data_IF_908505875516
#
_entry.id   IF_908505875516
#
_cell.length_a   1.000
_cell.length_b   1.000
_cell.length_c   1.000
_cell.angle_alpha   90.00
_cell.angle_beta   90.00
_cell.angle_gamma   90.00
#
_symmetry.space_group_name_H-M   'P 1'
#
loop_
_entity.id
_entity.type
_entity.pdbx_description
1 polymer ?
#
# COMPACT_ATOMS: atom_id res chain seq x y z
N UNK A 1 -10.47 -16.74 -33.06
CA UNK A 1 -9.19 -17.12 -33.07
C UNK A 1 -8.92 -18.23 -32.14
N UNK A 2 -8.60 -19.47 -32.59
CA UNK A 2 -8.44 -20.05 -31.02
C UNK A 2 -6.73 -20.00 -30.36
N UNK A 3 -6.73 -19.06 -29.49
CA UNK A 3 -5.64 -18.93 -28.25
C UNK A 3 -5.59 -19.75 -27.72
N UNK A 4 -4.92 -20.54 -27.38
CA UNK A 4 -4.58 -21.90 -26.49
C UNK A 4 -4.29 -21.02 -25.02
N UNK A 5 -4.82 -20.44 -23.74
CA UNK A 5 -4.17 -19.57 -22.77
C UNK A 5 -3.55 -20.43 -21.89
N UNK A 6 -2.70 -20.34 -21.60
CA UNK A 6 -1.45 -20.79 -20.83
C UNK A 6 -1.26 -19.79 -19.84
N UNK A 7 -1.33 -20.57 -18.29
CA UNK A 7 -1.75 -19.69 -17.12
C UNK A 7 -0.63 -20.33 -16.64
N UNK A 8 0.50 -19.58 -15.98
CA UNK A 8 2.17 -19.63 -15.71
C UNK A 8 1.70 -19.16 -13.90
N UNK A 9 2.30 -19.73 -12.93
CA UNK A 9 2.07 -19.19 -11.78
C UNK A 9 3.73 -18.57 -11.26
N UNK A 10 4.29 -18.11 -12.22
CA UNK A 10 5.45 -17.08 -12.01
C UNK A 10 5.90 -15.91 -12.03
N UNK A 11 6.75 -15.34 -11.24
CA UNK A 11 7.24 -14.29 -11.46
C UNK A 11 8.64 -13.80 -13.06
N UNK A 12 8.50 -12.86 -13.73
CA UNK A 12 9.78 -13.22 -14.77
C UNK A 12 9.04 -12.52 -15.72
N UNK A 13 9.94 -12.45 -16.90
CA UNK A 13 9.85 -11.36 -17.85
C UNK A 13 9.19 -12.72 -19.52
N UNK A 14 8.38 -13.30 -19.57
CA UNK A 14 8.01 -14.07 -20.20
C UNK A 14 7.84 -14.19 -21.41
N UNK A 15 7.59 -12.53 -21.70
CA UNK A 15 7.49 -12.07 -23.10
C UNK A 15 6.38 -13.68 -23.64
N UNK A 16 7.57 -13.70 -25.53
CA UNK A 16 6.87 -14.53 -26.23
C UNK A 16 7.32 -15.75 -26.28
N UNK A 17 7.88 -16.54 -24.84
CA UNK A 17 8.24 -17.75 -24.53
C UNK A 17 7.23 -18.43 -24.67
N UNK A 18 7.97 -19.73 -25.39
CA UNK A 18 6.33 -20.95 -25.35
C UNK A 18 5.80 -21.79 -23.90
N UNK A 19 4.85 -22.02 -23.95
CA UNK A 19 4.49 -23.12 -22.40
C UNK A 19 5.23 -24.24 -22.14
N UNK A 20 5.67 -24.08 -20.72
CA UNK A 20 6.62 -24.81 -20.29
C UNK A 20 7.86 -24.16 -20.01
N UNK A 21 8.89 -23.32 -20.96
CA UNK A 21 9.47 -22.40 -21.09
C UNK A 21 9.03 -21.12 -19.77
N UNK A 22 10.58 -20.98 -19.55
CA UNK A 22 10.92 -20.43 -18.26
C UNK A 22 11.75 -19.70 -18.58
N UNK A 23 11.82 -18.06 -18.02
CA UNK A 23 12.62 -17.14 -18.20
C UNK A 23 14.51 -17.69 -17.47
N UNK A 24 15.31 -17.55 -18.44
CA UNK A 24 16.84 -18.07 -17.39
C UNK A 24 17.56 -17.01 -16.19
N UNK A 25 16.63 -15.54 -16.45
CA UNK A 25 16.67 -14.57 -14.96
C UNK A 25 15.91 -15.26 -14.44
N UNK A 26 16.23 -15.36 -13.16
CA UNK A 26 15.96 -16.02 -12.12
C UNK A 26 15.84 -15.08 -10.86
N UNK A 27 16.41 -13.64 -10.96
CA UNK A 27 16.43 -12.02 -10.75
C UNK A 27 14.88 -11.39 -10.30
N UNK A 28 14.35 -11.43 -8.62
CA UNK A 28 13.24 -10.95 -8.60
C UNK A 28 13.12 -9.44 -8.06
N UNK A 29 13.03 -8.17 -9.12
CA UNK A 29 12.78 -7.15 -8.40
C UNK A 29 12.18 -6.76 -9.23
N UNK A 30 11.49 -5.30 -9.19
CA UNK A 30 10.74 -4.49 -10.07
C UNK A 30 10.78 -4.18 -11.74
N UNK A 31 12.14 -4.02 -11.53
CA UNK A 31 12.76 -4.39 -13.03
C UNK A 31 12.83 -5.38 -13.93
N UNK A 32 12.52 -6.73 -13.27
CA UNK A 32 12.38 -8.03 -13.87
C UNK A 32 11.23 -8.21 -13.93
N UNK A 33 10.22 -8.05 -13.27
CA UNK A 33 8.39 -8.43 -13.85
C UNK A 33 8.12 -7.99 -15.13
N UNK A 34 7.00 -8.89 -15.37
CA UNK A 34 6.12 -8.77 -16.89
C UNK A 34 4.78 -7.78 -16.14
N UNK A 35 3.88 -7.33 -16.59
CA UNK A 35 2.58 -7.23 -16.64
C UNK A 35 2.05 -8.02 -15.94
N UNK A 36 2.06 -9.20 -16.50
CA UNK A 36 0.89 -9.91 -15.22
C UNK A 36 2.18 -10.76 -13.93
N UNK A 37 3.11 -9.99 -13.91
CA UNK A 37 3.82 -10.87 -12.83
C UNK A 37 3.14 -10.50 -11.68
N UNK A 38 2.92 -11.13 -10.66
CA UNK A 38 2.38 -10.88 -9.30
C UNK A 38 1.00 -10.79 -9.02
N UNK A 39 0.23 -10.49 -8.26
CA UNK A 39 -1.24 -9.85 -8.07
C UNK A 39 -1.71 -8.83 -8.17
N UNK A 40 -2.58 -8.86 -9.24
CA UNK A 40 -3.50 -7.50 -9.28
C UNK A 40 -5.09 -7.13 -8.09
N UNK A 41 -5.00 -6.47 -7.92
CA UNK A 41 -5.79 -5.80 -6.76
C UNK A 41 -7.28 -5.64 -7.82
N UNK A 42 -8.30 -5.93 -7.11
CA UNK A 42 -9.71 -5.09 -7.46
C UNK A 42 -10.13 -4.52 -6.29
N UNK A 43 -10.07 -3.59 -6.13
CA UNK A 43 -10.37 -2.76 -4.98
C UNK A 43 -11.40 -1.89 -5.09
N UNK A 44 -11.40 -1.24 -6.24
CA UNK A 44 -13.16 -0.65 -6.68
C UNK A 44 -13.61 -1.88 -7.83
N UNK A 45 -15.09 -1.76 -8.32
CA UNK A 45 -15.72 -2.62 -8.86
C UNK A 45 -15.19 -2.33 -10.56
N UNK A 46 -14.92 -3.28 -11.05
CA UNK A 46 -15.07 -3.15 -12.56
C UNK A 46 -16.87 -2.37 -13.18
N UNK A 47 -16.63 -1.46 -14.02
CA UNK A 47 -18.22 -1.27 -14.20
C UNK A 47 -18.07 -1.79 -15.89
N UNK A 48 -19.30 -1.67 -16.63
CA UNK A 48 -19.86 -2.20 -17.58
C UNK A 48 -19.45 -1.82 -18.70
N UNK A 49 -18.92 -1.72 -19.51
CA UNK A 49 -18.53 -1.00 -21.29
C UNK A 49 -20.13 -0.40 -21.89
N UNK A 50 -20.88 -1.67 -21.45
CA UNK A 50 -22.65 -1.01 -21.88
C UNK A 50 -22.88 0.14 -20.97
N UNK A 51 -22.25 0.41 -20.41
CA UNK A 51 -23.62 0.95 -19.01
C UNK A 51 -23.40 2.76 -19.63
N UNK A 52 -24.22 3.43 -19.74
CA UNK A 52 -24.20 4.63 -20.35
C UNK A 52 -23.67 5.86 -19.25
N UNK A 53 -23.07 6.59 -20.51
CA UNK A 53 -21.69 7.49 -20.09
C UNK A 53 -20.62 6.90 -19.48
N UNK A 54 -20.37 5.47 -19.51
CA UNK A 54 -19.39 4.78 -18.64
C UNK A 54 -19.33 5.15 -17.49
N UNK A 55 -19.93 5.87 -16.52
CA UNK A 55 -19.25 6.24 -15.27
C UNK A 55 -18.71 5.07 -14.44
N UNK A 56 -17.55 5.47 -14.03
CA UNK A 56 -16.72 4.57 -13.01
C UNK A 56 -17.10 5.09 -11.32
N UNK A 57 -16.12 4.13 -10.56
CA UNK A 57 -16.40 4.69 -9.55
C UNK A 57 -15.24 6.04 -9.04
N UNK A 58 -16.34 7.06 -7.69
CA UNK A 58 -15.73 7.66 -7.27
C UNK A 58 -14.34 7.26 -6.51
N UNK A 59 -13.01 8.49 -6.92
CA UNK A 59 -12.38 8.48 -5.90
C UNK A 59 -12.26 8.84 -5.00
N UNK A 60 -12.45 8.12 -3.36
CA UNK A 60 -12.50 8.51 -2.55
C UNK A 60 -11.61 9.11 -1.49
N UNK A 61 -11.67 10.52 -1.54
CA UNK A 61 -10.32 11.04 -1.57
C UNK A 61 -10.01 10.89 0.48
N UNK A 62 -11.35 11.29 1.29
CA UNK A 62 -11.69 11.13 2.89
C UNK A 62 -12.65 10.58 2.64
N UNK A 63 -12.51 9.24 3.62
CA UNK A 63 -13.53 8.70 4.00
C UNK A 63 -13.29 8.72 5.82
N UNK A 64 -14.61 8.34 6.08
CA UNK A 64 -14.52 8.21 8.13
C UNK A 64 -13.82 7.13 8.70
N UNK A 65 -13.23 5.99 8.12
CA UNK A 65 -11.91 5.54 8.46
C UNK A 65 -11.02 6.11 8.77
N UNK A 66 -10.67 7.11 7.76
CA UNK A 66 -9.09 7.61 8.44
C UNK A 66 -9.19 8.45 9.56
N UNK A 67 -10.64 9.52 9.58
CA UNK A 67 -10.89 9.68 10.81
C UNK A 67 -10.76 9.15 11.95
N UNK A 68 -11.49 8.20 11.89
CA UNK A 68 -11.39 6.62 13.65
C UNK A 68 -10.12 6.49 13.05
N UNK A 69 -9.08 6.15 12.45
CA UNK A 69 -7.96 5.75 12.67
C UNK A 69 -7.04 6.46 12.86
N UNK A 70 -6.72 8.22 12.35
CA UNK A 70 -5.70 8.87 13.11
C UNK A 70 -6.42 9.48 14.54
N UNK A 71 -7.71 9.37 14.88
CA UNK A 71 -8.06 9.00 16.51
C UNK A 71 -7.83 7.86 17.15
N UNK A 72 -7.62 6.75 16.50
CA UNK A 72 -6.93 5.67 17.28
C UNK A 72 -5.84 5.78 17.29
N UNK A 73 -4.92 6.39 16.07
CA UNK A 73 -3.65 6.20 16.71
C UNK A 73 -2.84 7.19 17.48
N UNK A 74 -3.39 8.18 17.44
CA UNK A 74 -3.35 9.88 18.73
C UNK A 74 -3.70 8.66 19.87
N UNK A 75 -5.15 7.89 20.03
CA UNK A 75 -5.05 7.28 21.56
C UNK A 75 -4.05 6.37 21.82
N UNK A 76 -3.50 5.13 20.74
CA UNK A 76 -2.68 4.89 20.98
C UNK A 76 -0.91 5.32 21.64
N UNK A 77 -0.95 6.53 20.70
CA UNK A 77 0.76 7.31 21.04
C UNK A 77 0.65 7.76 22.72
N UNK A 78 -0.66 7.79 23.08
CA UNK A 78 -1.14 8.12 23.98
C UNK A 78 -0.82 7.87 25.39
N UNK A 79 -0.94 5.98 24.79
CA UNK A 79 -0.82 4.71 26.04
C UNK A 79 -2.49 3.93 25.86
N UNK A 80 -3.52 5.09 25.42
CA UNK A 80 -4.76 4.60 25.45
C UNK A 80 -4.69 3.15 24.47
N UNK A 81 -4.58 2.00 24.22
CA UNK A 81 -4.02 0.86 23.97
C UNK A 81 -5.65 0.24 23.05
N UNK A 82 -6.61 0.11 24.59
CA UNK A 82 -7.64 -0.27 24.52
C UNK A 82 -8.42 0.63 23.43
N UNK A 83 -8.98 2.20 23.76
CA UNK A 83 -9.07 3.09 23.46
C UNK A 83 -9.10 2.62 21.73
N UNK A 84 -8.08 3.02 21.60
CA UNK A 84 -7.62 3.02 19.79
C UNK A 84 -8.18 1.60 19.81
N UNK A 85 -7.99 0.22 20.18
CA UNK A 85 -8.48 -1.09 19.59
C UNK A 85 -9.73 -1.12 19.27
N UNK A 86 -11.02 -0.08 20.33
CA UNK A 86 -12.32 0.29 20.31
C UNK A 86 -12.48 0.45 18.93
N UNK A 87 -11.38 2.24 19.26
CA UNK A 87 -12.00 2.64 17.66
C UNK A 87 -11.95 1.81 15.98
N UNK A 88 -11.10 1.19 16.05
CA UNK A 88 -10.57 -0.19 15.11
C UNK A 88 -11.49 -0.81 14.78
N UNK A 89 -11.72 -1.35 15.83
CA UNK A 89 -12.83 -2.68 15.76
C UNK A 89 -14.04 -2.32 15.51
N UNK A 90 -14.69 -0.84 15.26
CA UNK A 90 -15.98 -0.13 14.97
C UNK A 90 -15.25 -0.31 13.48
N UNK A 91 -14.30 -0.11 12.57
CA UNK A 91 -13.97 -0.17 11.48
C UNK A 91 -13.87 -1.88 10.76
N UNK A 92 -13.32 -2.52 11.38
CA UNK A 92 -12.90 -4.04 11.20
C UNK A 92 -14.37 -5.19 11.83
N UNK A 93 -15.37 -4.78 12.38
CA UNK A 93 -16.65 -5.62 11.99
C UNK A 93 -17.30 -5.59 10.84
N UNK A 94 -16.59 -4.58 10.08
CA UNK A 94 -17.74 -4.28 8.68
C UNK A 94 -16.65 -5.02 7.64
N UNK A 95 -15.42 -5.36 7.97
CA UNK A 95 -14.32 -5.91 6.99
C UNK A 95 -14.70 -7.53 7.20
N UNK A 96 -14.94 -7.97 8.66
CA UNK A 96 -15.50 -9.38 8.96
C UNK A 96 -16.53 -10.11 9.52
N UNK A 97 -17.57 -10.84 8.85
CA UNK A 97 -18.21 -11.72 9.39
C UNK A 97 -18.21 -11.79 10.80
N UNK A 98 -19.99 -12.05 11.14
CA UNK A 98 -19.80 -11.87 13.20
C UNK A 98 -18.95 -13.35 13.60
N UNK A 99 -19.00 -14.41 12.78
CA UNK A 99 -18.49 -15.25 13.69
C UNK A 99 -16.80 -15.57 13.98
N UNK A 100 -16.47 -14.72 12.75
CA UNK A 100 -14.93 -14.20 13.16
C UNK A 100 -14.35 -13.12 13.93
N UNK A 101 -15.03 -12.69 14.49
CA UNK A 101 -14.59 -11.21 15.40
C UNK A 101 -14.13 -11.27 16.41
N UNK A 102 -14.66 -12.86 17.15
CA UNK A 102 -13.14 -13.01 18.32
C UNK A 102 -12.10 -13.27 18.06
N UNK A 103 -11.46 -13.78 16.78
CA UNK A 103 -10.19 -14.36 15.84
C UNK A 103 -9.68 -12.84 15.68
N UNK A 104 -10.11 -11.81 14.72
CA UNK A 104 -10.19 -10.79 14.19
C UNK A 104 -10.06 -9.44 14.64
N UNK A 105 -10.95 -9.47 15.56
CA UNK A 105 -11.26 -7.98 16.15
C UNK A 105 -9.69 -8.18 17.22
N UNK A 106 -9.38 -6.76 17.74
CA UNK A 106 -8.59 -6.47 18.88
C UNK A 106 -8.91 -6.62 20.11
N UNK A 107 -8.36 -7.19 20.85
CA UNK A 107 -8.42 -6.97 22.62
C UNK A 107 -8.64 -5.70 22.81
N UNK A 108 -9.68 -5.39 23.96
CA UNK A 108 -11.05 -6.75 24.50
C UNK A 108 -11.60 -7.01 24.01
N UNK A 109 -12.28 -6.54 22.70
CA UNK A 109 -13.56 -7.48 21.81
C UNK A 109 -13.21 -8.81 21.05
N UNK A 110 -11.95 -8.75 20.82
CA UNK A 110 -11.64 -10.49 20.19
C UNK A 110 -10.34 -10.58 20.59
N UNK A 111 -9.35 -11.45 20.11
CA UNK A 111 -8.44 -11.89 20.53
C UNK A 111 -6.89 -11.24 20.04
N UNK A 112 -6.86 -10.67 18.75
CA UNK A 112 -5.53 -9.93 18.26
C UNK A 112 -5.07 -8.41 19.04
N UNK A 113 -3.53 -8.80 18.79
CA UNK A 113 -3.31 -7.68 20.07
C UNK A 113 -2.72 -6.31 19.30
N UNK A 114 -3.16 -5.38 19.56
CA UNK A 114 -2.99 -3.60 18.47
C UNK A 114 -1.61 -3.81 19.46
N UNK A 115 -0.21 -3.82 18.45
CA UNK A 115 1.25 -3.47 18.67
C UNK A 115 1.21 -2.38 17.52
N UNK A 116 2.45 -1.32 17.88
CA UNK A 116 2.41 -0.12 16.67
C UNK A 116 2.69 -0.83 15.26
N UNK A 117 3.61 -2.09 15.20
CA UNK A 117 3.68 -2.58 14.34
C UNK A 117 2.00 -3.34 13.62
N UNK A 118 1.27 -3.66 13.83
CA UNK A 118 0.60 -4.02 13.93
C UNK A 118 -0.24 -2.64 13.10
N UNK A 119 -0.38 -1.99 13.99
CA UNK A 119 -1.52 -0.14 13.20
C UNK A 119 -0.76 0.17 12.14
N UNK A 120 0.07 -0.50 11.73
CA UNK A 120 1.00 0.46 10.79
C UNK A 120 0.55 -0.44 9.49
N UNK A 121 0.38 -1.90 9.59
CA UNK A 121 -0.34 -2.85 9.06
C UNK A 121 -1.88 -2.77 8.38
N UNK A 122 -2.66 -2.33 9.84
CA UNK A 122 -3.52 -2.18 9.71
C UNK A 122 -4.11 -0.48 8.67
N UNK A 123 -3.43 0.33 8.97
CA UNK A 123 -3.23 1.49 8.34
C UNK A 123 -2.99 0.50 6.81
N UNK A 124 -2.21 0.06 6.65
CA UNK A 124 -1.69 -0.77 5.05
C UNK A 124 -2.90 -1.65 4.68
N UNK A 125 -3.70 -2.68 5.16
CA UNK A 125 -4.55 -3.18 4.96
C UNK A 125 -6.21 -2.44 4.83
N UNK A 126 -6.53 -1.70 5.44
CA UNK A 126 -7.46 -0.32 5.38
C UNK A 126 -7.63 0.05 4.24
N UNK A 127 -6.74 0.58 3.95
CA UNK A 127 -6.51 1.74 2.39
C UNK A 127 -5.30 1.27 1.61
N UNK A 128 -5.07 0.10 1.63
CA UNK A 128 -4.33 -0.24 0.50
C UNK A 128 -5.15 0.35 -0.94
N UNK A 129 -3.71 0.40 -1.93
CA UNK A 129 -4.23 0.74 -3.20
C UNK A 129 -4.99 2.61 -2.77
N UNK A 130 -4.95 3.44 -1.76
CA UNK A 130 -5.78 4.95 -1.90
C UNK A 130 -4.43 5.86 -1.16
N UNK A 131 -3.47 5.86 -2.11
CA UNK A 131 -2.59 6.59 -2.05
C UNK A 131 -1.88 7.34 -1.05
N UNK A 132 -2.02 6.73 0.32
CA UNK A 132 -1.59 7.08 1.59
C UNK A 132 -0.35 6.44 2.05
N UNK A 133 0.02 5.27 1.66
CA UNK A 133 0.82 4.45 2.23
C UNK A 133 2.22 4.98 2.67
N UNK A 134 2.76 5.47 2.05
CA UNK A 134 3.84 6.86 1.95
C UNK A 134 4.04 7.30 3.09
N UNK A 135 2.87 8.42 3.40
CA UNK A 135 2.79 9.07 4.54
C UNK A 135 2.59 8.48 5.63
N UNK A 136 1.94 7.27 5.66
CA UNK A 136 1.91 6.31 7.05
C UNK A 136 3.08 5.92 7.18
N UNK A 137 3.72 4.75 6.40
CA UNK A 137 5.06 5.02 6.65
C UNK A 137 6.35 5.66 7.26
N UNK A 138 6.24 6.78 6.70
CA UNK A 138 7.10 8.25 7.11
C UNK A 138 6.64 8.67 8.64
N UNK A 139 5.92 8.72 8.60
CA UNK A 139 5.18 9.18 10.05
C UNK A 139 5.59 7.86 11.16
N UNK A 140 5.57 6.90 10.62
CA UNK A 140 6.09 5.70 11.34
C UNK A 140 7.83 5.14 11.73
N UNK A 141 8.43 5.75 10.93
CA UNK A 141 9.66 5.85 10.45
C UNK A 141 10.08 4.72 9.57
N UNK A 142 8.93 3.71 8.71
CA UNK A 142 9.61 2.77 8.52
C UNK A 142 9.84 3.17 6.82
N UNK A 143 9.74 4.33 6.20
CA UNK A 143 9.93 4.29 4.71
C UNK A 143 11.26 4.56 4.38
N UNK A 144 12.07 4.92 4.92
CA UNK A 144 13.62 4.40 5.00
C UNK A 144 14.33 3.10 5.28
N UNK A 145 13.74 3.03 6.94
CA UNK A 145 14.31 1.85 7.45
C UNK A 145 13.71 0.59 6.99
N UNK A 146 12.67 0.50 6.41
CA UNK A 146 11.88 -0.68 5.55
C UNK A 146 12.84 -1.19 4.61
N UNK A 147 13.33 -2.85 4.55
CA UNK A 147 12.93 -3.28 3.60
C UNK A 147 12.33 -4.63 3.26
N UNK A 148 11.69 -4.96 2.01
CA UNK A 148 11.24 -5.40 1.22
C UNK A 148 12.10 -6.56 0.29
N UNK A 149 11.20 -6.99 -0.86
CA UNK A 149 12.16 -8.21 -1.66
C UNK A 149 12.99 -7.68 -2.92
N UNK A 150 12.89 -6.28 -2.99
CA UNK A 150 13.31 -5.64 -3.86
C UNK A 150 13.78 -4.04 -3.08
N UNK A 151 13.84 -4.02 -1.87
CA UNK A 151 14.43 -2.56 -1.65
C UNK A 151 15.10 -2.99 -0.43
N UNK A 152 16.12 -2.42 -0.22
CA UNK A 152 17.11 -2.53 1.02
C UNK A 152 16.84 -0.85 1.90
N UNK A 153 17.35 -1.00 3.30
CA UNK A 153 17.13 0.01 3.70
C UNK A 153 17.87 1.61 2.76
N UNK A 154 17.82 2.47 3.39
CA UNK A 154 17.97 3.61 2.56
C UNK A 154 19.15 4.47 3.26
N UNK A 155 20.41 4.49 2.71
CA UNK A 155 21.15 5.10 3.18
C UNK A 155 21.13 5.98 4.76
N UNK A 156 20.09 7.38 4.44
CA UNK A 156 19.64 8.06 4.81
C UNK A 156 17.95 8.16 4.98
N UNK A 157 17.73 9.58 5.40
CA UNK A 157 16.12 9.70 5.49
C UNK A 157 15.06 11.12 4.36
N UNK A 158 16.83 11.10 3.23
CA UNK A 158 16.19 12.67 2.55
C UNK A 158 15.40 12.16 1.49
N UNK A 159 15.00 10.93 1.15
CA UNK A 159 13.61 10.25 0.27
C UNK A 159 12.09 10.76 0.99
N UNK A 160 12.23 11.08 2.59
CA UNK A 160 11.06 11.41 2.83
C UNK A 160 10.54 12.66 2.75
N UNK A 161 11.50 13.61 1.63
CA UNK A 161 11.41 14.58 1.11
C UNK A 161 11.60 14.59 -0.61
N UNK A 162 10.60 14.93 -1.06
CA UNK A 162 11.24 14.90 -2.59
C UNK A 162 12.19 15.70 -3.25
N UNK A 163 12.84 15.28 -4.31
CA UNK A 163 13.67 16.07 -4.74
C UNK A 163 12.90 17.02 -5.79
N UNK A 164 13.19 18.90 -6.23
CA UNK A 164 12.90 19.64 -7.04
C UNK A 164 13.14 19.22 -8.13
N UNK A 165 12.30 18.88 -8.86
CA UNK A 165 13.03 19.01 -10.68
C UNK A 165 14.15 19.67 -10.95
N UNK A 166 14.81 19.27 -11.69
CA UNK A 166 15.78 20.18 -12.22
C UNK A 166 15.62 21.23 -12.83
N UNK A 167 14.52 21.15 -13.88
CA UNK A 167 14.05 22.11 -14.96
C UNK A 167 12.91 22.99 -13.59
N UNK A 168 12.18 22.85 -12.74
CA UNK A 168 11.76 23.96 -12.04
C UNK A 168 13.16 24.68 -11.30
N UNK A 169 14.41 23.93 -10.62
CA UNK A 169 15.31 24.68 -10.05
C UNK A 169 16.40 25.83 -11.31
N UNK A 170 16.07 25.14 -12.64
CA UNK A 170 16.62 25.95 -13.61
C UNK A 170 16.12 26.86 -13.94
N UNK A 171 14.16 27.14 -14.12
CA UNK A 171 13.65 28.13 -14.20
C UNK A 171 13.26 28.93 -13.40
N UNK A 172 13.61 28.66 -11.64
CA UNK A 172 13.63 29.26 -10.45
C UNK A 172 14.68 29.63 -9.71
N UNK A 173 16.04 30.44 -9.87
CA UNK A 173 17.12 30.10 -9.26
C UNK A 173 17.06 30.73 -7.60
N UNK A 174 15.64 31.02 -7.47
CA UNK A 174 15.46 31.63 -5.59
C UNK A 174 15.08 29.99 -5.16
N UNK A 175 15.02 29.48 -5.63
CA UNK A 175 14.96 27.68 -5.17
C UNK A 175 15.85 27.41 -4.90
N UNK A 176 15.78 26.48 -3.43
CA UNK A 176 16.57 26.23 -3.05
C UNK A 176 16.37 24.37 -2.81
N UNK A 177 16.96 23.48 -3.21
CA UNK A 177 16.79 21.97 -3.54
C UNK A 177 16.79 21.53 -2.43
N UNK A 178 15.92 20.53 -2.21
CA UNK A 178 15.61 20.24 -0.38
C UNK A 178 17.13 19.26 0.21
N UNK A 179 17.33 19.34 0.93
CA UNK A 179 17.76 18.75 1.91
C UNK A 179 18.57 17.12 1.14
N UNK A 180 20.15 16.70 1.25
CA UNK A 180 20.30 15.40 0.74
C UNK A 180 20.36 15.45 -0.51
N UNK A 181 19.70 16.17 -1.36
CA UNK A 181 19.76 15.78 -3.53
C UNK A 181 20.81 16.73 -4.01
N UNK A 182 21.31 16.49 -4.98
CA UNK A 182 22.31 16.82 -5.47
C UNK A 182 21.14 18.46 -6.45
N UNK A 183 22.65 19.41 -6.49
CA UNK A 183 22.04 20.65 -6.85
C UNK A 183 21.56 20.42 -8.47
#
# INVERSE_FOLDING_TARGET
SDYDLCIRDAVGKFHGLPEGQYPDDKTSNLTTGDHNSGWHFCKYPFYSDEDDQQMESDFTEIRLAEIVYSLAECKFRQGDVEGAAKLLNSVRKRNYPAESWTRNLYAPEGQAQLTESELLDEWGREFFAEGRRRIDLIRFGQFNSGRWWDKEADSDNHTEIFAITRDVLNANHNLKQNPGYDK
#
